data_IF_982340177664
#
_entry.id   IF_982340177664
#
_cell.length_a   1.000
_cell.length_b   1.000
_cell.length_c   1.000
_cell.angle_alpha   90.00
_cell.angle_beta   90.00
_cell.angle_gamma   90.00
#
_symmetry.space_group_name_H-M   'P 1'
#
loop_
_entity.id
_entity.type
_entity.pdbx_description
1 polymer ?
#
# COMPACT_ATOMS: atom_id res chain seq x y z
N UNK A 1 -12.57 -24.84 -44.46
CA UNK A 1 -11.91 -24.01 -43.93
C UNK A 1 -12.33 -22.27 -43.43
N UNK A 2 -12.61 -22.73 -41.77
CA UNK A 2 -12.08 -22.35 -40.64
C UNK A 2 -11.45 -21.22 -40.71
N UNK A 3 -12.08 -20.40 -40.31
CA UNK A 3 -11.74 -19.43 -39.46
C UNK A 3 -12.87 -18.46 -38.60
N UNK A 4 -13.31 -19.19 -37.46
CA UNK A 4 -14.02 -18.17 -36.39
C UNK A 4 -13.74 -19.21 -35.36
N UNK A 5 -12.29 -18.66 -34.19
CA UNK A 5 -12.14 -19.50 -33.12
C UNK A 5 -10.97 -19.01 -32.31
N UNK A 6 -10.85 -17.50 -32.65
CA UNK A 6 -9.99 -16.89 -32.01
C UNK A 6 -10.17 -15.32 -31.20
N UNK A 7 -11.25 -15.30 -31.44
CA UNK A 7 -11.47 -13.87 -30.35
C UNK A 7 -11.76 -14.26 -28.68
N UNK A 8 -12.20 -15.04 -28.01
CA UNK A 8 -12.77 -15.18 -26.81
C UNK A 8 -11.88 -15.72 -26.05
N UNK A 9 -10.63 -16.82 -26.12
CA UNK A 9 -10.10 -17.12 -25.49
C UNK A 9 -8.71 -17.00 -24.75
N UNK A 10 -8.34 -15.51 -25.62
CA UNK A 10 -7.52 -14.54 -24.64
C UNK A 10 -8.00 -13.28 -23.91
N UNK A 11 -8.68 -12.86 -24.12
CA UNK A 11 -10.01 -12.01 -22.66
C UNK A 11 -10.08 -13.02 -21.34
N UNK A 12 -10.18 -14.48 -21.72
CA UNK A 12 -10.04 -14.73 -19.73
C UNK A 12 -8.71 -15.58 -19.97
N UNK A 13 -8.21 -15.93 -20.25
CA UNK A 13 -6.70 -15.31 -20.01
C UNK A 13 -6.09 -14.12 -19.28
N UNK A 14 -6.18 -13.12 -19.44
CA UNK A 14 -5.68 -11.90 -19.19
C UNK A 14 -6.21 -11.53 -17.73
N UNK A 15 -7.14 -11.67 -17.53
CA UNK A 15 -7.98 -11.69 -16.14
C UNK A 15 -7.36 -13.12 -15.05
N UNK A 16 -7.09 -13.78 -15.37
CA UNK A 16 -6.26 -15.21 -14.63
C UNK A 16 -5.32 -15.07 -14.22
N UNK A 17 -4.19 -14.01 -15.41
CA UNK A 17 -3.36 -13.63 -14.97
C UNK A 17 -3.02 -12.22 -13.62
N UNK A 18 -3.78 -11.69 -14.07
CA UNK A 18 -4.19 -10.68 -13.06
C UNK A 18 -4.63 -10.69 -12.39
N UNK A 19 -5.54 -11.97 -11.65
CA UNK A 19 -6.08 -12.71 -10.29
C UNK A 19 -4.06 -13.06 -9.36
N UNK A 20 -3.40 -13.93 -10.27
CA UNK A 20 -2.51 -14.51 -9.93
C UNK A 20 -0.89 -13.22 -9.25
N UNK A 21 -1.34 -12.46 -10.03
CA UNK A 21 -0.61 -11.12 -9.19
C UNK A 21 -1.55 -10.13 -7.94
N UNK A 22 -2.13 -10.66 -7.71
CA UNK A 22 -3.61 -9.83 -6.73
C UNK A 22 -3.55 -11.41 -5.39
N UNK A 23 -3.18 -12.18 -5.74
CA UNK A 23 -3.11 -13.53 -4.82
C UNK A 23 -1.72 -13.33 -3.93
N UNK A 24 -0.33 -13.18 -4.30
CA UNK A 24 0.90 -13.30 -3.80
C UNK A 24 1.39 -12.26 -3.11
N UNK A 25 1.40 -10.75 -3.85
CA UNK A 25 1.86 -9.88 -3.22
C UNK A 25 1.34 -9.25 -1.82
N UNK A 26 -0.10 -9.50 -1.65
CA UNK A 26 -0.44 -8.12 -0.76
C UNK A 26 -1.43 -9.11 0.81
N UNK A 27 -0.99 -10.20 0.87
CA UNK A 27 -0.97 -11.37 2.08
C UNK A 27 -2.77 -11.15 2.40
N UNK A 28 -2.75 -12.69 2.80
CA UNK A 28 -4.36 -12.76 3.58
C UNK A 28 -4.22 -12.23 5.04
N UNK A 29 -4.79 -10.66 5.39
CA UNK A 29 -4.99 -10.69 7.03
C UNK A 29 -5.50 -11.57 7.77
N UNK A 30 -4.75 -11.24 8.86
CA UNK A 30 -4.65 -12.11 10.23
C UNK A 30 -6.58 -12.07 10.65
N UNK A 31 -7.28 -13.12 11.23
CA UNK A 31 -8.50 -12.21 11.86
C UNK A 31 -8.36 -11.81 13.11
N UNK A 32 -9.18 -10.27 13.24
CA UNK A 32 -9.40 -9.36 14.17
C UNK A 32 -9.41 -9.98 15.62
N UNK A 33 -10.13 -10.94 15.72
CA UNK A 33 -10.37 -12.08 16.53
C UNK A 33 -8.80 -12.36 17.44
N UNK A 34 -7.96 -12.61 16.37
CA UNK A 34 -6.94 -12.99 16.57
C UNK A 34 -5.16 -11.98 17.48
N UNK A 35 -6.11 -11.19 17.01
CA UNK A 35 -4.94 -9.56 17.34
C UNK A 35 -4.68 -9.35 19.18
N UNK A 36 -3.80 -9.34 19.15
CA UNK A 36 -2.98 -8.61 20.63
C UNK A 36 -4.25 -7.55 21.13
N UNK A 37 -4.52 -6.95 21.88
CA UNK A 37 -5.40 -5.69 22.72
C UNK A 37 -4.52 -4.70 21.53
N UNK A 38 -3.01 -4.48 21.91
CA UNK A 38 -2.43 -3.16 21.82
C UNK A 38 -2.44 -3.29 19.68
N UNK A 39 -2.21 -5.01 19.22
CA UNK A 39 -2.51 -5.03 17.58
C UNK A 39 -4.01 -4.07 17.45
N UNK A 40 -5.12 -4.21 18.19
CA UNK A 40 -6.26 -4.19 17.54
C UNK A 40 -6.67 -2.54 18.04
N UNK A 41 -5.98 -2.35 19.23
CA UNK A 41 -6.00 -0.43 19.02
C UNK A 41 -5.20 0.07 17.68
N UNK A 42 -3.93 -0.36 17.53
CA UNK A 42 -3.47 0.39 16.46
C UNK A 42 -4.23 0.27 15.38
N UNK A 43 -5.23 -0.83 15.02
CA UNK A 43 -5.64 -1.01 13.88
C UNK A 43 -6.73 -0.13 13.42
N UNK A 44 -7.42 0.14 14.69
CA UNK A 44 -8.49 1.08 15.42
C UNK A 44 -8.36 2.92 15.34
N UNK A 45 -7.18 3.70 15.19
CA UNK A 45 -6.32 4.07 15.93
C UNK A 45 -6.08 4.83 14.27
N UNK A 46 -5.28 3.81 13.42
CA UNK A 46 -5.05 4.46 11.95
C UNK A 46 -6.21 4.08 11.16
N UNK A 47 -7.35 4.08 11.48
CA UNK A 47 -8.64 4.22 10.48
C UNK A 47 -8.95 5.41 9.97
N UNK A 48 -9.02 5.32 8.67
CA UNK A 48 -9.60 7.05 8.20
C UNK A 48 -8.26 8.22 8.49
N UNK A 49 -6.99 7.62 9.05
CA UNK A 49 -5.90 8.80 9.25
C UNK A 49 -6.09 9.63 8.26
N UNK A 50 -5.01 10.84 7.96
CA UNK A 50 -4.91 11.69 7.20
C UNK A 50 -3.27 12.32 7.93
N UNK A 51 -2.14 11.64 7.20
CA UNK A 51 -1.16 12.50 7.10
C UNK A 51 -0.72 13.61 5.95
N UNK A 52 -0.52 14.80 7.00
CA UNK A 52 -0.05 15.77 5.86
C UNK A 52 1.52 16.64 6.17
N UNK A 53 2.03 16.65 5.12
CA UNK A 53 3.15 17.13 5.27
C UNK A 53 3.92 18.11 4.24
N UNK A 54 5.43 18.26 4.39
CA UNK A 54 5.93 18.70 2.97
C UNK A 54 7.11 17.93 3.03
N UNK A 55 7.66 17.73 1.40
CA UNK A 55 9.17 17.33 1.18
C UNK A 55 9.72 18.31 1.01
N UNK A 56 10.96 18.26 0.41
CA UNK A 56 11.77 19.01 -0.77
C UNK A 56 12.16 17.82 -1.60
N UNK A 57 13.10 18.56 -2.64
CA UNK A 57 13.74 18.05 -3.80
C UNK A 57 14.92 18.17 -3.99
N UNK A 58 16.32 17.78 -3.23
CA UNK A 58 17.65 18.14 -4.00
C UNK A 58 18.05 18.87 -5.06
N UNK A 59 18.29 20.24 -5.00
CA UNK A 59 18.93 20.71 -5.96
C UNK A 59 17.06 21.45 -6.73
N UNK A 60 16.02 21.69 -6.62
CA UNK A 60 14.82 22.13 -6.47
C UNK A 60 13.84 22.53 -5.01
N UNK A 61 14.96 23.61 -4.12
CA UNK A 61 14.37 24.64 -2.94
C UNK A 61 13.68 25.03 -3.43
N UNK A 62 12.47 24.83 -2.90
CA UNK A 62 11.22 26.12 -2.57
C UNK A 62 11.18 26.13 -0.94
N UNK A 63 11.62 27.38 -0.44
CA UNK A 63 11.58 28.15 1.08
C UNK A 63 10.05 27.15 1.92
N UNK A 64 9.15 26.46 1.30
CA UNK A 64 7.61 26.52 1.96
C UNK A 64 8.00 24.50 1.69
N UNK A 65 8.89 24.20 1.00
CA UNK A 65 8.57 22.71 0.12
C UNK A 65 7.85 22.36 -0.41
N UNK A 66 7.36 21.32 -0.73
CA UNK A 66 6.24 20.56 -1.52
C UNK A 66 5.09 20.03 -0.87
N UNK A 67 4.13 20.45 -0.70
CA UNK A 67 3.05 19.58 0.44
C UNK A 67 2.77 18.25 -0.22
N UNK A 68 2.65 17.81 0.78
CA UNK A 68 2.25 16.34 0.29
C UNK A 68 1.08 15.97 1.69
N UNK A 69 0.07 14.93 0.93
CA UNK A 69 -0.49 14.57 1.92
C UNK A 69 -1.12 12.71 1.52
N UNK A 70 -1.30 12.33 2.70
CA UNK A 70 -1.90 10.85 2.60
C UNK A 70 -2.74 10.49 3.61
N UNK A 71 -3.62 9.62 2.84
CA UNK A 71 -4.51 9.07 3.44
C UNK A 71 -4.81 7.80 3.84
N UNK A 72 -5.01 7.26 5.16
CA UNK A 72 -4.71 5.71 5.09
C UNK A 72 -6.53 5.01 5.70
N UNK A 73 -6.68 4.33 4.88
CA UNK A 73 -8.29 3.97 4.91
C UNK A 73 -8.19 2.73 6.32
N UNK A 74 -7.61 1.97 6.19
CA UNK A 74 -7.52 0.79 7.22
C UNK A 74 -5.72 0.67 7.18
N UNK A 75 -5.72 -0.79 8.23
CA UNK A 75 -4.23 -1.08 8.22
C UNK A 75 -4.70 -2.33 8.80
N UNK A 76 -4.27 -3.55 8.52
CA UNK A 76 -4.30 -4.95 8.55
C UNK A 76 -3.04 -5.62 8.81
N UNK A 77 -2.82 -6.59 10.12
CA UNK A 77 -2.16 -6.83 10.26
C UNK A 77 -1.91 -8.46 9.60
N UNK A 78 -1.05 -9.08 8.70
CA UNK A 78 -0.88 -10.04 7.87
C UNK A 78 0.01 -11.39 8.57
N UNK A 79 0.74 -12.27 8.44
CA UNK A 79 1.13 -13.25 9.15
C UNK A 79 2.95 -12.67 9.17
N UNK A 80 3.33 -12.79 10.55
CA UNK A 80 4.37 -12.28 11.04
C UNK A 80 4.42 -10.84 11.85
N UNK A 81 5.41 -10.29 10.96
CA UNK A 81 5.79 -9.10 11.62
C UNK A 81 4.99 -7.99 10.22
N UNK A 82 4.44 -8.51 9.51
CA UNK A 82 3.90 -7.25 7.99
C UNK A 82 2.61 -6.90 8.41
N UNK A 83 2.79 -5.51 7.75
CA UNK A 83 1.43 -5.09 7.52
C UNK A 83 1.22 -4.64 6.90
N UNK A 84 -0.13 -4.48 6.18
CA UNK A 84 -0.70 -3.76 5.29
C UNK A 84 -1.38 -2.62 5.66
N UNK A 85 -1.29 -1.55 5.14
CA UNK A 85 -1.48 0.01 4.98
C UNK A 85 -2.33 0.37 3.45
N UNK A 86 -3.32 0.47 3.58
CA UNK A 86 -4.34 0.69 2.26
C UNK A 86 -4.10 2.24 2.52
N UNK A 87 -3.44 2.99 1.91
CA UNK A 87 -2.92 4.25 1.61
C UNK A 87 -3.86 4.91 0.46
N UNK A 88 -4.32 6.07 0.54
CA UNK A 88 -4.59 6.70 -0.67
C UNK A 88 -3.48 7.76 -1.10
N UNK A 89 -2.87 7.74 -2.06
CA UNK A 89 -1.64 8.99 -2.44
C UNK A 89 -2.37 10.06 -3.56
N UNK A 90 -2.75 11.44 -3.18
CA UNK A 90 -3.10 12.23 -4.28
C UNK A 90 -1.93 13.52 -4.26
N UNK A 91 -1.69 12.84 -5.55
CA UNK A 91 0.02 14.04 -6.48
C UNK A 91 -0.44 14.17 -7.57
N UNK A 92 -0.46 15.39 -7.76
CA UNK A 92 -0.80 16.17 -9.52
C UNK A 92 -1.97 15.61 -9.97
N UNK A 93 -1.85 14.57 -11.04
CA UNK A 93 -2.87 13.88 -11.52
C UNK A 93 -3.70 12.37 -10.87
N UNK A 94 -2.36 12.15 -10.13
CA UNK A 94 -2.68 10.82 -9.78
C UNK A 94 -3.48 10.82 -8.46
N UNK A 95 -4.53 10.40 -8.34
CA UNK A 95 -5.36 9.64 -6.84
C UNK A 95 -5.53 8.04 -7.23
N UNK A 96 -5.07 7.29 -6.18
CA UNK A 96 -4.75 5.96 -6.26
C UNK A 96 -4.70 5.43 -4.96
N UNK A 97 -5.40 4.51 -4.25
CA UNK A 97 -5.41 3.75 -3.53
C UNK A 97 -4.45 2.59 -3.40
N UNK A 98 -3.25 2.19 -3.05
CA UNK A 98 -2.46 1.27 -2.90
C UNK A 98 -1.84 0.78 -1.95
N UNK A 99 -2.13 -0.56 -1.55
CA UNK A 99 -1.86 -1.80 -0.61
C UNK A 99 -0.26 -1.92 -0.13
N UNK A 100 0.57 -1.16 0.65
CA UNK A 100 1.82 -1.00 1.20
C UNK A 100 2.25 -1.90 2.06
N UNK A 101 2.79 -3.22 1.87
CA UNK A 101 2.61 -4.10 2.78
C UNK A 101 4.77 -4.05 3.22
N UNK A 102 4.51 -3.82 5.03
CA UNK A 102 5.76 -3.06 5.37
C UNK A 102 5.72 -4.16 6.61
N UNK A 103 7.02 -4.26 7.22
CA UNK A 103 7.43 -5.08 8.49
C UNK A 103 7.09 -3.90 9.57
N UNK A 104 6.82 -3.92 10.29
CA UNK A 104 6.30 -3.26 11.82
C UNK A 104 6.30 -3.76 12.88
N UNK A 105 7.82 -3.58 13.44
CA UNK A 105 8.42 -3.69 15.47
C UNK A 105 7.58 -3.12 15.90
N UNK A 106 7.51 -3.20 17.38
CA UNK A 106 7.60 -2.61 18.47
C UNK A 106 8.49 -1.93 19.07
N UNK A 107 8.68 -0.60 19.20
CA UNK A 107 9.84 -0.40 19.97
C UNK A 107 9.20 0.10 21.19
N UNK A 108 9.15 -0.42 22.35
CA UNK A 108 8.32 -0.64 24.05
C UNK A 108 6.63 -0.06 23.66
N UNK A 109 6.34 0.59 23.38
CA UNK A 109 4.92 0.82 23.23
C UNK A 109 4.44 1.80 21.98
N UNK A 110 5.63 2.07 21.63
CA UNK A 110 5.36 2.43 20.17
C UNK A 110 5.91 1.82 18.62
N UNK A 111 5.28 2.06 17.29
CA UNK A 111 4.74 0.85 16.04
C UNK A 111 5.75 1.76 15.26
N UNK A 112 7.12 0.75 14.94
CA UNK A 112 8.33 1.53 14.42
C UNK A 112 7.95 0.44 12.99
N UNK A 113 8.04 1.12 11.55
CA UNK A 113 8.40 0.55 10.43
C UNK A 113 9.40 1.14 9.90
N UNK A 114 10.55 -0.13 9.56
CA UNK A 114 11.46 0.28 9.22
C UNK A 114 11.94 -0.74 8.13
N UNK A 115 12.59 -0.34 6.62
CA UNK A 115 12.39 -0.46 5.73
C UNK A 115 13.76 -0.37 5.17
N UNK A 116 14.65 -1.60 4.80
CA UNK A 116 15.87 -1.02 3.44
C UNK A 116 15.36 -1.56 2.23
N UNK A 117 15.95 -0.69 0.89
CA UNK A 117 15.72 -1.05 -0.14
C UNK A 117 14.19 -1.39 -0.70
N UNK A 118 13.27 0.16 -0.17
CA UNK A 118 11.84 -0.51 -0.73
C UNK A 118 11.52 0.27 -1.64
N UNK A 119 10.97 -0.18 -2.83
CA UNK A 119 9.69 0.32 -3.78
C UNK A 119 8.43 -0.03 -3.42
N UNK A 120 7.91 0.81 -3.85
CA UNK A 120 6.29 1.24 -3.99
C UNK A 120 6.32 0.90 -5.66
N UNK A 121 6.09 -0.06 -6.05
CA UNK A 121 5.00 0.62 -7.94
C UNK A 121 4.42 1.19 -8.20
N UNK A 122 4.70 2.37 -9.21
CA UNK A 122 4.09 2.99 -9.23
C UNK A 122 4.68 4.35 -8.56
N UNK A 123 5.21 4.74 -7.53
CA UNK A 123 5.87 5.64 -6.84
C UNK A 123 6.96 6.03 -7.01
N UNK A 124 7.61 7.21 -7.07
CA UNK A 124 9.43 7.70 -7.29
C UNK A 124 9.86 7.72 -8.66
N UNK A 125 9.01 7.10 -9.46
CA UNK A 125 9.67 7.13 -10.68
C UNK A 125 9.82 8.63 -11.80
N UNK A 126 8.71 9.41 -11.35
CA UNK A 126 8.78 10.48 -11.83
C UNK A 126 9.68 11.88 -11.36
N UNK A 127 10.29 11.33 -9.98
CA UNK A 127 11.75 12.65 -9.54
C UNK A 127 12.72 12.93 -10.39
#
# INVERSE_FOLDING_TARGET
MLKLAAGTGLLLGAFALGCVFSATGVGQSVPLASLTDREREFTEQMRNVVLIGNFTIEGRERRDGLPERYEITDVSKLEGDRWRFNARVKYGNVDVTLPVVVPMVWAGDTPMISITDFAIPGLGEEF
#
